data_IF_681461784014
#
_entry.id   IF_681461784014
#
_cell.length_a   1.000
_cell.length_b   1.000
_cell.length_c   1.000
_cell.angle_alpha   90.00
_cell.angle_beta   90.00
_cell.angle_gamma   90.00
#
_symmetry.space_group_name_H-M   'P 1'
#
loop_
_entity.id
_entity.type
_entity.pdbx_description
1 polymer ?
#
# COMPACT_ATOMS: atom_id res chain seq x y z
N UNK A 1 19.33 18.86 28.32
CA UNK A 1 18.54 19.64 29.48
C UNK A 1 17.83 20.90 28.85
N UNK A 2 16.82 20.65 28.76
CA UNK A 2 15.90 21.43 27.94
C UNK A 2 14.51 21.29 28.32
N UNK A 3 13.87 22.39 29.53
CA UNK A 3 12.59 22.64 29.72
C UNK A 3 11.72 23.08 28.99
N UNK A 4 10.92 21.99 28.76
CA UNK A 4 9.60 22.72 27.64
C UNK A 4 8.10 22.78 29.04
N UNK A 5 7.82 24.00 28.78
CA UNK A 5 6.88 24.22 29.66
C UNK A 5 5.92 24.06 29.21
N UNK A 6 4.66 23.77 29.93
CA UNK A 6 3.23 23.37 30.03
C UNK A 6 2.44 24.37 29.90
N UNK A 7 1.72 24.64 28.58
CA UNK A 7 0.52 25.63 28.24
C UNK A 7 -0.93 25.03 28.42
N UNK A 8 -1.44 25.23 29.15
CA UNK A 8 -3.38 24.61 28.81
C UNK A 8 -4.23 25.72 28.68
N UNK A 9 -4.95 25.33 27.22
CA UNK A 9 -6.24 25.76 26.65
C UNK A 9 -7.07 25.05 25.99
N UNK A 10 -8.05 25.02 26.94
CA UNK A 10 -9.44 25.04 26.81
C UNK A 10 -10.53 24.56 26.03
N UNK A 11 -11.21 23.34 26.74
CA UNK A 11 -11.99 22.16 25.79
C UNK A 11 -12.91 23.50 25.25
N UNK A 12 -13.20 22.72 23.77
CA UNK A 12 -15.21 23.06 23.28
C UNK A 12 -15.53 21.91 23.16
N UNK A 13 -16.39 21.32 23.47
CA UNK A 13 -17.61 20.60 23.86
C UNK A 13 -18.52 20.84 22.38
N UNK A 14 -18.63 20.01 21.72
CA UNK A 14 -19.86 19.76 20.51
C UNK A 14 -20.47 18.59 21.16
N UNK A 15 -21.63 18.80 21.33
CA UNK A 15 -22.86 18.47 21.71
C UNK A 15 -23.95 19.04 20.92
N UNK A 16 -24.47 18.89 20.02
CA UNK A 16 -25.70 19.70 18.94
C UNK A 16 -25.92 19.56 18.12
N UNK A 17 -26.64 18.84 17.85
CA UNK A 17 -27.59 18.91 16.31
C UNK A 17 -27.60 17.65 15.67
N UNK A 18 -28.86 16.73 15.98
CA UNK A 18 -29.39 16.12 15.14
C UNK A 18 -30.91 16.03 15.69
N UNK A 19 -31.69 17.14 15.13
CA UNK A 19 -33.76 16.64 15.34
C UNK A 19 -33.88 17.25 13.89
N UNK A 20 -34.71 16.64 13.31
CA UNK A 20 -35.91 16.81 12.40
C UNK A 20 -36.18 17.20 11.21
N UNK A 21 -36.14 16.30 10.76
CA UNK A 21 -37.56 16.19 9.81
C UNK A 21 -37.98 15.10 8.07
N UNK A 22 -38.82 14.13 8.87
CA UNK A 22 -40.12 13.14 8.47
C UNK A 22 -40.42 14.41 7.53
N UNK A 23 -40.97 14.24 6.25
CA UNK A 23 -42.46 14.08 5.74
C UNK A 23 -42.79 13.76 4.27
N UNK A 24 -43.31 12.38 3.87
CA UNK A 24 -43.86 12.83 2.36
C UNK A 24 -43.21 12.26 1.49
N UNK A 25 -44.31 10.86 1.21
CA UNK A 25 -44.10 10.11 0.39
C UNK A 25 -45.28 10.41 -0.83
N UNK A 26 -44.69 10.28 -2.28
CA UNK A 26 -45.40 9.63 -3.56
C UNK A 26 -44.87 8.95 -4.29
N UNK A 27 -46.01 7.69 -3.81
CA UNK A 27 -45.28 6.55 -5.28
C UNK A 27 -45.46 6.91 -6.73
N UNK A 28 -44.66 6.15 -7.67
CA UNK A 28 -44.92 5.91 -9.01
C UNK A 28 -44.87 4.87 -9.13
N UNK A 29 -45.56 3.98 -10.01
CA UNK A 29 -45.38 2.80 -10.09
C UNK A 29 -44.74 2.12 -11.61
N UNK A 30 -44.25 1.37 -12.09
CA UNK A 30 -43.57 0.52 -13.16
C UNK A 30 -42.17 1.17 -13.75
N UNK A 31 -41.75 0.34 -13.66
CA UNK A 31 -40.53 0.24 -14.33
C UNK A 31 -39.73 -1.43 -14.38
N UNK A 32 -40.03 -2.00 -15.59
CA UNK A 32 -39.41 -3.26 -15.79
C UNK A 32 -38.11 -3.92 -14.83
N UNK A 33 -38.01 -4.99 -13.84
CA UNK A 33 -36.81 -5.26 -13.78
C UNK A 33 -35.97 -5.88 -14.91
N UNK A 34 -35.29 -5.90 -15.61
CA UNK A 34 -34.08 -6.21 -15.87
C UNK A 34 -33.22 -6.86 -14.88
N UNK A 35 -33.08 -7.95 -15.11
CA UNK A 35 -32.41 -8.88 -14.16
C UNK A 35 -31.09 -8.30 -14.10
N UNK A 36 -30.69 -8.15 -12.81
CA UNK A 36 -29.48 -7.88 -12.58
C UNK A 36 -28.38 -8.88 -12.36
N UNK A 37 -27.19 -8.48 -13.21
CA UNK A 37 -26.09 -9.28 -13.85
C UNK A 37 -25.84 -9.68 -12.03
N UNK A 38 -26.07 -11.48 -12.50
CA UNK A 38 -25.49 -12.25 -11.05
C UNK A 38 -24.29 -12.16 -10.52
N UNK A 39 -23.93 -11.52 -9.54
CA UNK A 39 -22.28 -11.39 -9.29
C UNK A 39 -21.86 -12.65 -9.03
N UNK A 40 -21.03 -12.86 -10.08
CA UNK A 40 -20.14 -14.21 -9.57
C UNK A 40 -19.99 -14.20 -8.13
N UNK A 41 -20.38 -15.19 -7.46
CA UNK A 41 -19.93 -15.84 -5.81
C UNK A 41 -18.33 -15.56 -5.60
N UNK A 42 -17.76 -14.59 -5.78
CA UNK A 42 -16.74 -14.27 -4.90
C UNK A 42 -16.55 -15.57 -3.83
N UNK A 43 -15.41 -16.75 -4.19
CA UNK A 43 -15.26 -17.66 -2.85
C UNK A 43 -15.66 -16.62 -1.50
N UNK A 44 -16.63 -17.50 -0.70
CA UNK A 44 -16.86 -16.76 0.52
C UNK A 44 -15.48 -16.64 1.17
N UNK A 45 -14.75 -15.65 1.54
CA UNK A 45 -13.77 -14.96 2.15
C UNK A 45 -13.62 -15.76 3.00
N UNK A 46 -12.91 -16.24 3.59
CA UNK A 46 -12.32 -16.93 5.25
C UNK A 46 -11.76 -15.21 5.59
N UNK A 47 -12.80 -14.84 6.18
CA UNK A 47 -12.68 -13.42 6.45
C UNK A 47 -11.44 -13.33 7.99
N UNK A 48 -10.22 -13.00 7.76
CA UNK A 48 -9.81 -13.75 9.32
C UNK A 48 -9.86 -12.29 9.96
N UNK A 49 -10.52 -12.24 11.00
CA UNK A 49 -10.37 -11.02 12.13
C UNK A 49 -8.81 -11.01 12.08
N UNK A 50 -8.30 -9.69 12.66
CA UNK A 50 -7.30 -9.26 12.87
C UNK A 50 -7.69 -9.18 15.03
N UNK A 51 -6.68 -9.58 15.65
CA UNK A 51 -7.08 -9.47 17.22
C UNK A 51 -6.98 -7.74 17.50
N UNK A 52 -8.08 -7.55 18.48
CA UNK A 52 -8.06 -5.97 18.98
C UNK A 52 -8.70 -5.01 18.12
N UNK A 53 -8.72 -5.85 16.57
CA UNK A 53 -9.32 -3.83 15.73
C UNK A 53 -10.79 -5.37 15.61
N UNK A 54 -11.71 -4.39 14.89
CA UNK A 54 -12.82 -4.80 14.21
C UNK A 54 -12.60 -4.71 12.79
N UNK A 55 -11.30 -5.28 11.58
CA UNK A 55 -11.30 -5.47 10.88
C UNK A 55 -10.99 -7.11 10.53
N UNK A 56 -11.47 -6.81 9.05
CA UNK A 56 -11.62 -8.15 8.40
C UNK A 56 -10.22 -7.88 7.47
N UNK A 57 -9.27 -9.17 7.18
CA UNK A 57 -8.24 -8.70 6.42
C UNK A 57 -8.81 -9.32 4.85
N UNK A 58 -8.76 -8.83 4.43
CA UNK A 58 -8.60 -9.49 2.68
C UNK A 58 -7.74 -10.12 2.47
N UNK A 59 -7.44 -11.60 2.09
CA UNK A 59 -6.75 -12.25 1.71
C UNK A 59 -6.84 -13.02 0.50
N UNK A 60 -8.10 -12.57 0.47
CA UNK A 60 -8.53 -13.50 -1.32
C UNK A 60 -7.65 -13.40 -2.57
N UNK A 61 -6.65 -12.60 -2.55
CA UNK A 61 -5.28 -13.11 -3.65
C UNK A 61 -4.13 -13.31 -3.04
N UNK A 62 -4.37 -13.67 -2.21
CA UNK A 62 -3.41 -14.74 -1.08
C UNK A 62 -3.53 -16.20 -0.44
N UNK A 63 -2.34 -16.32 -0.56
CA UNK A 63 -2.84 -18.03 0.32
C UNK A 63 -2.71 -17.72 1.75
N UNK A 64 -3.76 -18.89 1.95
CA UNK A 64 -4.24 -19.27 3.31
C UNK A 64 -2.69 -18.95 4.50
N UNK A 65 -1.98 -19.73 3.93
CA UNK A 65 -0.38 -19.75 4.98
C UNK A 65 0.18 -18.02 4.83
N UNK A 66 0.22 -17.68 3.96
CA UNK A 66 0.82 -16.54 4.16
C UNK A 66 0.07 -14.92 4.83
N UNK A 67 -1.26 -15.22 4.71
CA UNK A 67 -2.00 -14.60 5.08
C UNK A 67 -2.28 -14.87 7.35
N UNK A 68 -1.90 -16.27 7.19
CA UNK A 68 -1.95 -16.03 8.94
C UNK A 68 -0.88 -15.80 9.25
N UNK A 69 -0.02 -16.01 8.41
CA UNK A 69 1.54 -15.59 8.85
C UNK A 69 1.99 -13.78 9.20
N UNK A 70 1.17 -13.35 8.34
CA UNK A 70 1.47 -11.63 8.42
C UNK A 70 1.13 -11.10 9.67
N UNK A 71 -0.29 -12.02 9.53
CA UNK A 71 -1.86 -11.80 10.47
C UNK A 71 -0.89 -11.87 12.37
N UNK A 72 -0.31 -12.81 12.28
CA UNK A 72 0.56 -13.44 13.60
C UNK A 72 1.54 -12.29 13.56
N UNK A 73 2.63 -11.93 12.25
CA UNK A 73 3.47 -11.30 12.53
C UNK A 73 2.83 -9.85 13.34
N UNK A 74 2.26 -9.30 12.88
CA UNK A 74 1.69 -7.85 12.55
C UNK A 74 1.09 -7.72 14.09
N UNK A 75 -0.19 -9.04 14.19
CA UNK A 75 -0.29 -9.04 16.16
C UNK A 75 0.22 -8.75 16.81
N UNK A 76 1.44 -9.62 16.67
CA UNK A 76 3.40 -9.84 17.78
C UNK A 76 3.75 -8.26 17.83
N UNK A 77 3.74 -7.13 16.57
CA UNK A 77 4.42 -6.38 16.87
C UNK A 77 3.56 -5.29 17.64
N UNK A 78 1.99 -5.62 17.29
CA UNK A 78 0.77 -4.99 18.39
C UNK A 78 0.80 -5.12 19.45
N UNK A 79 1.82 -5.83 19.84
CA UNK A 79 1.95 -5.98 21.16
C UNK A 79 2.98 -5.58 21.83
N UNK A 80 4.02 -4.82 21.15
CA UNK A 80 4.90 -4.13 21.42
C UNK A 80 6.21 -4.63 22.26
N UNK A 81 6.25 -5.86 21.56
CA UNK A 81 7.21 -6.99 21.91
C UNK A 81 8.24 -7.23 20.92
N UNK A 82 9.14 -6.77 20.85
CA UNK A 82 10.06 -6.46 19.92
C UNK A 82 10.68 -8.20 19.54
N UNK A 83 11.26 -8.83 20.68
CA UNK A 83 11.91 -9.90 20.45
C UNK A 83 10.48 -10.83 19.78
N UNK A 84 9.57 -10.72 20.33
CA UNK A 84 8.40 -11.70 19.52
C UNK A 84 8.09 -11.45 18.41
N UNK A 85 8.01 -10.18 18.37
CA UNK A 85 8.46 -9.72 16.38
C UNK A 85 9.44 -10.35 16.07
N UNK A 86 10.76 -10.24 16.33
CA UNK A 86 12.18 -10.87 15.78
C UNK A 86 12.03 -12.15 15.33
N UNK A 87 11.01 -12.76 15.66
CA UNK A 87 10.73 -14.48 15.31
C UNK A 87 10.46 -14.65 14.20
N UNK A 88 9.47 -14.06 13.82
CA UNK A 88 9.49 -13.74 11.98
C UNK A 88 10.36 -13.23 11.16
N UNK A 89 11.25 -12.54 11.85
CA UNK A 89 12.29 -12.91 10.54
C UNK A 89 13.75 -13.67 10.41
N UNK A 90 13.92 -13.75 9.49
CA UNK A 90 15.61 -14.19 9.69
C UNK A 90 16.75 -14.00 10.17
N UNK A 91 18.03 -14.85 10.68
CA UNK A 91 19.03 -14.32 11.01
C UNK A 91 19.34 -13.60 9.80
N UNK A 92 19.68 -14.62 9.03
CA UNK A 92 20.42 -14.21 7.67
C UNK A 92 19.74 -14.70 6.66
N UNK A 93 19.17 -14.06 5.36
CA UNK A 93 20.10 -12.73 4.96
C UNK A 93 18.48 -12.42 6.02
N UNK A 94 18.68 -10.47 6.30
CA UNK A 94 17.58 -9.87 6.76
C UNK A 94 17.29 -8.76 6.42
N UNK A 95 16.58 -8.03 5.74
CA UNK A 95 16.64 -6.56 5.01
C UNK A 95 14.72 -6.42 5.63
N UNK A 96 15.18 -4.88 6.60
CA UNK A 96 13.94 -3.75 6.68
C UNK A 96 14.26 -2.60 6.30
N UNK A 97 14.11 -2.08 5.29
CA UNK A 97 13.90 -0.53 4.32
C UNK A 97 12.20 0.26 4.73
N UNK A 98 12.93 1.41 5.35
CA UNK A 98 11.48 2.45 5.36
C UNK A 98 11.96 3.24 4.15
N UNK A 99 11.39 2.69 2.72
CA UNK A 99 11.44 3.50 1.55
C UNK A 99 11.13 5.15 1.55
N UNK A 100 10.40 5.56 2.34
CA UNK A 100 10.00 6.87 2.19
C UNK A 100 11.29 7.77 2.91
N UNK A 101 11.32 7.20 4.39
CA UNK A 101 12.42 7.86 5.23
C UNK A 101 13.60 7.95 4.94
N UNK A 102 14.05 6.54 4.21
CA UNK A 102 15.69 5.92 3.61
C UNK A 102 16.07 5.11 5.16
N UNK A 103 15.30 5.04 6.06
CA UNK A 103 16.02 4.04 7.08
C UNK A 103 16.17 2.79 7.15
N UNK A 104 17.01 2.07 7.39
CA UNK A 104 17.42 0.77 6.84
C UNK A 104 17.99 0.03 7.74
N UNK A 105 17.91 -1.52 7.86
CA UNK A 105 18.50 -2.11 8.44
C UNK A 105 18.93 -3.64 7.77
N UNK A 106 20.14 -3.77 7.96
CA UNK A 106 20.71 -5.39 6.95
C UNK A 106 21.14 -6.21 8.08
N UNK A 107 20.98 -6.57 9.13
CA UNK A 107 21.03 -7.26 10.01
C UNK A 107 20.58 -7.33 11.35
N UNK A 108 19.89 -8.77 11.90
CA UNK A 108 18.90 -8.77 12.72
C UNK A 108 18.96 -8.33 13.88
N UNK A 109 20.38 -8.02 14.95
CA UNK A 109 20.54 -7.56 16.10
C UNK A 109 20.49 -5.67 15.87
N UNK A 110 20.88 -4.89 14.81
CA UNK A 110 20.59 -4.15 14.62
C UNK A 110 18.89 -3.29 14.35
N UNK A 111 18.44 -4.54 13.43
CA UNK A 111 17.37 -4.53 13.37
C UNK A 111 16.29 -4.54 14.56
N UNK A 112 16.50 -5.35 15.17
CA UNK A 112 16.09 -5.57 16.93
C UNK A 112 16.21 -4.75 17.53
N UNK A 113 17.77 -4.49 17.86
CA UNK A 113 17.59 -2.68 18.52
C UNK A 113 17.04 -2.06 18.38
N UNK A 114 16.95 -1.34 17.07
CA UNK A 114 15.88 -0.53 16.32
C UNK A 114 14.43 -0.79 16.95
N UNK A 115 14.18 -1.93 16.81
CA UNK A 115 12.67 -1.99 17.33
C UNK A 115 11.99 -1.82 18.61
N UNK A 116 13.77 -2.45 19.37
CA UNK A 116 13.50 -2.18 21.06
C UNK A 116 13.68 -0.30 21.52
N UNK A 117 13.69 0.08 20.90
CA UNK A 117 14.13 1.78 20.84
C UNK A 117 12.39 2.42 21.02
N UNK A 118 11.41 1.54 19.92
CA UNK A 118 10.05 2.35 19.30
C UNK A 118 9.51 1.91 19.92
N UNK A 119 9.04 0.60 20.04
CA UNK A 119 7.81 -0.39 20.56
C UNK A 119 7.87 -0.13 22.01
N UNK A 120 8.23 -0.06 22.67
CA UNK A 120 8.00 0.43 24.41
C UNK A 120 7.28 1.62 24.45
N UNK A 121 7.58 2.78 23.43
CA UNK A 121 7.07 3.82 24.02
C UNK A 121 5.53 3.70 23.41
N UNK A 122 5.36 2.77 22.22
CA UNK A 122 4.05 2.87 22.13
C UNK A 122 2.83 2.68 22.62
N UNK A 123 1.70 3.72 21.88
CA UNK A 123 0.41 3.44 23.03
C UNK A 123 -0.27 1.87 23.53
N UNK A 124 -0.69 1.08 24.77
CA UNK A 124 -1.22 -0.06 24.76
C UNK A 124 -2.26 -0.22 23.39
N UNK A 125 -3.14 0.56 23.11
CA UNK A 125 -4.26 0.53 21.92
C UNK A 125 -3.77 0.86 20.68
N UNK A 126 -2.17 1.30 20.68
CA UNK A 126 -1.68 1.18 19.62
C UNK A 126 -1.98 -0.07 18.36
N UNK A 127 -1.97 -0.41 17.62
CA UNK A 127 -2.11 -1.41 16.74
C UNK A 127 -1.71 -1.02 15.20
N UNK A 128 -0.35 -2.15 14.82
CA UNK A 128 -0.29 -2.35 13.36
C UNK A 128 -0.90 -3.14 13.01
N UNK A 129 -2.31 -3.46 11.88
CA UNK A 129 -2.57 -4.32 11.72
C UNK A 129 -3.38 -4.08 10.03
N UNK A 130 -3.32 -5.92 9.29
CA UNK A 130 -3.19 -5.99 7.88
C UNK A 130 -4.85 -5.59 7.52
N UNK A 131 -5.07 -4.90 6.11
CA UNK A 131 -5.96 -4.49 5.73
C UNK A 131 -6.51 -5.63 4.47
N UNK A 132 -5.31 -5.55 3.58
CA UNK A 132 -5.18 -6.58 2.55
C UNK A 132 -3.61 -7.61 1.98
N UNK A 133 -3.81 -8.79 1.94
CA UNK A 133 -2.77 -9.58 1.70
C UNK A 133 -2.69 -10.24 0.40
N UNK A 134 -1.77 -9.92 -0.74
CA UNK A 134 -1.66 -10.23 -1.97
C UNK A 134 -0.40 -11.02 -1.99
N UNK A 135 -0.49 -12.73 -2.52
CA UNK A 135 0.82 -12.94 -2.52
C UNK A 135 0.81 -14.19 -2.26
N UNK A 136 1.49 -14.96 -1.64
CA UNK A 136 1.93 -16.37 -1.08
C UNK A 136 3.20 -16.45 -0.58
N UNK A 137 3.94 -17.53 0.28
CA UNK A 137 4.89 -17.57 1.58
C UNK A 137 6.29 -17.76 0.42
N UNK A 138 6.38 -17.23 -0.44
CA UNK A 138 7.90 -17.18 -0.76
C UNK A 138 7.72 -15.21 -1.35
N UNK A 139 6.63 -14.90 -1.10
CA UNK A 139 6.46 -12.75 -1.29
C UNK A 139 4.78 -12.99 -1.13
N UNK A 140 4.81 -11.23 -0.82
CA UNK A 140 3.76 -10.80 -0.82
C UNK A 140 4.09 -9.33 -0.91
N UNK A 141 2.70 -8.66 -1.11
CA UNK A 141 2.37 -6.92 -0.85
C UNK A 141 1.13 -7.34 0.37
N UNK A 142 1.64 -6.30 1.22
CA UNK A 142 0.64 -6.26 2.80
C UNK A 142 0.57 -4.78 2.90
N UNK A 143 -0.95 -4.75 2.66
CA UNK A 143 -1.69 -3.49 3.27
C UNK A 143 -2.11 -3.40 4.53
N UNK A 144 -1.90 -2.46 5.40
CA UNK A 144 -1.42 -2.51 7.21
C UNK A 144 -1.69 -0.86 7.17
N UNK A 145 -2.21 -0.54 8.24
CA UNK A 145 -2.33 0.21 8.97
C UNK A 145 -1.46 0.45 10.13
N UNK A 146 -0.82 1.24 10.71
CA UNK A 146 -0.24 1.67 12.06
C UNK A 146 -1.11 2.65 12.65
N UNK A 147 -1.70 2.54 13.59
CA UNK A 147 -2.46 3.79 13.83
C UNK A 147 -1.70 5.16 14.66
N UNK A 148 -2.58 5.96 15.31
CA UNK A 148 -2.03 6.76 15.51
C UNK A 148 -1.27 6.76 16.78
N UNK A 149 -0.24 7.31 17.66
CA UNK A 149 0.54 7.17 18.38
C UNK A 149 1.32 5.92 17.90
N UNK A 150 1.75 5.08 17.27
CA UNK A 150 2.69 4.24 16.99
C UNK A 150 4.05 4.99 16.15
N UNK A 151 3.75 5.68 15.73
CA UNK A 151 4.76 7.05 14.97
C UNK A 151 5.01 7.99 14.81
N UNK A 152 3.68 8.58 15.21
CA UNK A 152 3.38 10.07 15.19
C UNK A 152 1.67 10.28 15.67
N UNK A 153 1.35 11.41 15.78
CA UNK A 153 -0.23 11.76 15.83
C UNK A 153 -1.21 11.61 15.02
N UNK A 154 -0.51 10.87 13.70
CA UNK A 154 -1.46 10.95 12.62
C UNK A 154 -1.44 9.13 12.35
N UNK A 155 -2.40 8.49 11.76
CA UNK A 155 -2.44 7.14 11.07
C UNK A 155 -1.51 7.22 9.78
N UNK A 156 -0.79 5.70 9.85
CA UNK A 156 0.24 5.50 8.54
C UNK A 156 -0.71 4.30 8.01
N UNK A 157 -0.92 4.48 6.70
CA UNK A 157 -1.13 3.42 5.50
C UNK A 157 -0.14 3.54 5.00
N UNK A 158 0.43 2.05 4.98
CA UNK A 158 1.41 1.50 4.32
C UNK A 158 1.12 0.39 3.36
N UNK A 159 2.37 -0.11 2.69
CA UNK A 159 2.47 -1.28 1.36
C UNK A 159 3.81 -1.65 1.70
N UNK A 160 3.64 -3.21 2.81
CA UNK A 160 4.88 -3.57 2.60
C UNK A 160 4.90 -4.68 1.51
N UNK A 161 6.23 -4.38 0.97
CA UNK A 161 6.81 -5.62 0.43
C UNK A 161 7.52 -6.64 0.93
N UNK A 162 7.19 -7.85 1.34
CA UNK A 162 7.83 -8.50 2.16
C UNK A 162 7.90 -9.75 1.14
N UNK A 163 9.22 -10.31 1.45
CA UNK A 163 9.90 -11.79 0.89
C UNK A 163 10.13 -12.57 2.30
N UNK A 164 9.72 -13.92 1.55
CA UNK A 164 9.90 -15.26 2.97
C UNK A 164 11.03 -16.38 2.62
N UNK A 165 11.45 -17.09 3.58
CA UNK A 165 12.09 -18.41 3.21
C UNK A 165 11.73 -18.52 4.56
N UNK A 166 11.65 -19.97 4.31
CA UNK A 166 11.01 -20.77 5.84
C UNK A 166 10.14 -20.53 6.84
N UNK A 167 9.13 -19.55 6.12
CA UNK A 167 8.49 -18.82 7.09
C UNK A 167 8.82 -17.69 7.82
N UNK A 168 10.03 -17.11 7.34
CA UNK A 168 10.74 -16.10 8.10
C UNK A 168 10.66 -14.86 6.88
N UNK A 169 10.77 -13.58 7.78
CA UNK A 169 10.95 -12.14 6.79
C UNK A 169 12.17 -12.43 6.39
N UNK A 170 12.72 -12.18 4.93
CA UNK A 170 14.45 -12.15 4.76
C UNK A 170 14.33 -10.81 4.42
N UNK A 171 12.97 -10.10 3.93
CA UNK A 171 13.14 -8.86 3.39
C UNK A 171 11.85 -8.22 3.45
N UNK A 172 12.26 -6.84 4.05
CA UNK A 172 10.97 -6.17 4.21
C UNK A 172 10.87 -4.65 3.81
N UNK A 173 10.17 -4.63 2.83
CA UNK A 173 10.57 -2.74 2.29
C UNK A 173 8.61 -2.01 2.46
N UNK A 174 8.95 -0.73 2.97
CA UNK A 174 7.68 -0.20 3.25
C UNK A 174 7.45 1.01 2.94
N UNK A 175 6.30 1.28 1.51
CA UNK A 175 5.70 2.19 1.07
C UNK A 175 4.76 2.80 1.49
N UNK A 176 4.72 4.56 1.90
CA UNK A 176 3.53 4.97 2.36
C UNK A 176 3.66 6.62 2.00
N UNK A 177 2.73 7.11 1.58
CA UNK A 177 2.54 8.73 1.83
C UNK A 177 3.31 9.37 3.10
N UNK A 178 4.23 9.96 2.76
CA UNK A 178 4.80 11.22 3.61
C UNK A 178 3.64 12.03 4.23
N UNK A 179 2.68 12.84 3.51
CA UNK A 179 1.98 13.29 4.09
C UNK A 179 1.26 13.56 4.93
N UNK A 180 0.74 12.10 5.13
CA UNK A 180 0.33 11.24 6.92
C UNK A 180 1.02 11.65 7.96
N UNK A 181 2.33 12.03 8.05
CA UNK A 181 3.42 12.49 9.16
C UNK A 181 3.47 14.11 8.82
N UNK A 182 3.01 14.92 7.90
CA UNK A 182 2.75 16.30 7.34
C UNK A 182 4.65 16.37 6.92
N UNK A 183 4.77 17.32 5.83
CA UNK A 183 5.16 17.23 5.00
C UNK A 183 7.08 17.97 5.16
N UNK A 184 6.86 18.76 6.11
CA UNK A 184 7.82 19.13 6.40
C UNK A 184 8.17 18.20 7.92
N UNK A 185 7.23 17.51 8.46
CA UNK A 185 8.25 16.41 9.69
C UNK A 185 8.81 15.56 9.06
N UNK A 186 8.06 14.79 8.03
CA UNK A 186 8.55 13.36 7.26
C UNK A 186 9.95 14.21 6.72
N UNK A 187 10.02 15.41 6.09
CA UNK A 187 11.66 15.68 5.59
C UNK A 187 12.73 16.08 6.83
N UNK A 188 12.24 16.31 7.88
CA UNK A 188 13.36 16.30 9.12
C UNK A 188 13.37 14.97 9.54
N UNK A 189 12.78 13.90 9.05
CA UNK A 189 13.17 12.41 9.40
C UNK A 189 13.84 11.74 8.48
N UNK A 190 13.54 12.23 7.73
CA UNK A 190 14.41 11.50 6.06
C UNK A 190 15.68 11.77 6.44
N UNK A 191 16.68 10.45 5.98
CA UNK A 191 17.81 10.55 5.67
C UNK A 191 18.18 11.46 4.73
N UNK A 192 19.47 11.69 4.25
CA UNK A 192 19.98 12.98 3.61
C UNK A 192 20.07 11.98 2.29
N UNK A 193 19.75 12.88 1.35
CA UNK A 193 19.59 12.00 -0.06
C UNK A 193 20.90 11.20 -0.70
N UNK A 194 22.60 11.84 -0.38
CA UNK A 194 23.26 10.96 -0.67
C UNK A 194 24.07 9.70 0.25
N UNK A 195 22.82 9.46 1.68
CA UNK A 195 22.83 8.78 2.61
C UNK A 195 21.99 7.45 2.70
N UNK A 196 20.67 8.27 1.16
CA UNK A 196 19.10 6.98 0.95
C UNK A 196 20.28 5.77 0.69
N UNK A 197 19.37 4.50 1.03
CA UNK A 197 19.88 3.37 0.68
C UNK A 197 19.68 3.41 -1.32
N UNK A 198 20.47 2.75 -1.72
CA UNK A 198 20.25 2.72 -3.22
C UNK A 198 20.03 1.21 -3.59
N UNK A 199 20.62 0.26 -2.99
CA UNK A 199 20.52 -1.08 -3.01
C UNK A 199 19.55 -1.57 -1.75
N UNK A 200 18.19 -2.37 -2.29
CA UNK A 200 17.35 -2.83 -1.38
C UNK A 200 17.30 -4.43 -0.92
N UNK A 201 18.26 -4.54 -1.43
CA UNK A 201 19.09 -6.27 -1.22
C UNK A 201 18.35 -7.04 -2.12
N UNK A 202 17.70 -6.59 -3.54
CA UNK A 202 16.86 -7.81 -4.58
C UNK A 202 17.63 -8.80 -4.48
N UNK A 203 18.20 -8.68 -5.36
CA UNK A 203 19.63 -9.98 -5.19
C UNK A 203 19.70 -10.94 -4.60
N UNK A 204 20.02 -10.36 -3.16
CA UNK A 204 19.72 -11.15 -2.22
C UNK A 204 19.20 -12.65 -1.80
N UNK A 205 17.27 -11.84 -2.23
CA UNK A 205 16.14 -12.63 -2.39
C UNK A 205 15.83 -13.52 -3.27
N UNK A 206 16.21 -12.65 -4.05
CA UNK A 206 16.10 -13.40 -5.94
C UNK A 206 14.34 -12.59 -6.31
N UNK A 207 13.79 -13.30 -7.58
CA UNK A 207 12.68 -12.73 -8.05
C UNK A 207 11.51 -14.77 -7.94
N UNK A 208 11.16 -14.65 -7.21
CA UNK A 208 10.34 -16.27 -6.52
C UNK A 208 8.76 -15.66 -6.96
N UNK A 209 8.02 -14.32 -7.37
CA UNK A 209 7.37 -13.74 -8.20
C UNK A 209 6.35 -15.36 -9.12
N UNK A 210 5.19 -15.65 -9.45
CA UNK A 210 5.02 -16.41 -9.97
C UNK A 210 4.84 -16.04 -11.74
N UNK A 211 4.93 -17.20 -12.60
CA UNK A 211 5.09 -16.13 -13.57
C UNK A 211 3.87 -15.39 -14.28
N UNK A 212 2.62 -15.54 -14.71
CA UNK A 212 1.53 -14.57 -14.92
C UNK A 212 1.78 -13.57 -13.58
N UNK A 213 2.43 -13.04 -12.68
CA UNK A 213 2.50 -12.03 -12.11
C UNK A 213 3.49 -11.33 -12.63
N UNK A 214 4.62 -11.83 -13.08
CA UNK A 214 5.87 -11.54 -13.84
C UNK A 214 5.55 -10.82 -15.08
N UNK A 215 4.88 -11.74 -15.97
CA UNK A 215 4.24 -11.28 -17.17
C UNK A 215 3.79 -9.76 -17.06
N UNK A 216 2.38 -9.74 -15.84
CA UNK A 216 1.75 -8.91 -16.41
C UNK A 216 2.37 -7.48 -15.38
N UNK A 217 3.65 -7.76 -15.17
CA UNK A 217 3.99 -6.48 -13.82
C UNK A 217 4.64 -6.21 -15.12
N UNK A 218 5.76 -6.81 -16.17
CA UNK A 218 7.14 -6.34 -17.30
C UNK A 218 5.89 -5.46 -18.38
N UNK A 219 4.69 -6.18 -18.61
CA UNK A 219 3.73 -5.50 -19.78
C UNK A 219 3.33 -4.58 -19.43
N UNK A 220 2.44 -4.24 -18.07
CA UNK A 220 2.10 -2.80 -17.49
C UNK A 220 3.06 -1.85 -17.13
N UNK A 221 4.84 -2.20 -17.01
CA UNK A 221 5.71 -1.32 -16.44
C UNK A 221 6.18 -0.90 -17.62
N UNK A 222 6.17 -1.51 -19.16
CA UNK A 222 6.67 -1.48 -20.32
C UNK A 222 5.51 -0.25 -21.16
N UNK A 223 4.48 -0.82 -20.59
CA UNK A 223 3.03 0.03 -21.49
C UNK A 223 3.01 1.71 -20.72
N UNK A 224 3.35 1.73 -19.03
CA UNK A 224 3.41 2.83 -18.63
C UNK A 224 4.61 3.56 -18.93
N UNK A 225 6.04 3.29 -18.71
CA UNK A 225 7.52 3.50 -19.48
C UNK A 225 6.77 4.27 -20.65
N UNK A 226 5.84 3.58 -21.58
CA UNK A 226 6.27 4.37 -23.16
C UNK A 226 4.93 5.40 -23.35
N UNK A 227 3.77 5.63 -21.97
CA UNK A 227 2.95 6.28 -21.93
C UNK A 227 1.62 6.04 -22.99
N UNK A 228 1.74 4.37 -22.95
CA UNK A 228 0.90 3.96 -23.84
C UNK A 228 -0.50 3.44 -22.57
N UNK A 229 -1.08 4.01 -22.70
CA UNK A 229 -2.40 4.20 -21.70
C UNK A 229 -3.55 3.41 -22.22
N UNK A 230 -3.24 2.79 -23.79
CA UNK A 230 -4.05 2.06 -24.20
C UNK A 230 -3.94 0.63 -24.45
N UNK A 231 -2.73 0.21 -24.57
CA UNK A 231 -1.82 -1.06 -24.23
C UNK A 231 -1.67 -1.17 -22.92
N UNK A 232 -1.52 0.03 -22.12
CA UNK A 232 -2.40 -0.61 -20.42
C UNK A 232 -3.48 -1.08 -20.34
N UNK A 233 -4.48 -0.11 -20.58
CA UNK A 233 -5.74 -0.73 -20.52
C UNK A 233 -6.56 -1.89 -20.70
N UNK A 234 -5.43 -2.80 -22.05
CA UNK A 234 -5.66 -4.13 -22.72
C UNK A 234 -5.37 -5.03 -21.86
N UNK A 235 -4.49 -4.88 -20.80
CA UNK A 235 -4.17 -5.42 -19.13
C UNK A 235 -5.12 -5.34 -18.42
N UNK A 236 -6.61 -4.76 -18.27
CA UNK A 236 -7.59 -4.55 -17.47
C UNK A 236 -8.31 -5.66 -17.45
N UNK A 237 -9.25 -6.25 -16.41
CA UNK A 237 -10.46 -6.83 -16.86
C UNK A 237 -11.73 -5.95 -16.86
N UNK A 238 -12.97 -6.04 -17.53
CA UNK A 238 -13.75 -5.27 -17.50
C UNK A 238 -14.28 -5.11 -15.73
N UNK A 239 -14.87 -3.97 -15.45
CA UNK A 239 -15.41 -3.71 -14.45
C UNK A 239 -13.63 -3.37 -12.99
N UNK A 240 -12.72 -3.17 -13.53
CA UNK A 240 -11.62 -3.36 -13.22
C UNK A 240 -11.17 -1.76 -12.21
N UNK A 241 -10.42 -1.88 -11.14
CA UNK A 241 -10.33 -0.77 -11.01
C UNK A 241 -9.01 -0.22 -10.65
N UNK A 242 -8.47 0.53 -10.78
CA UNK A 242 -7.39 1.59 -10.73
C UNK A 242 -7.30 2.62 -9.91
N UNK A 243 -6.33 2.68 -8.65
CA UNK A 243 -6.44 3.33 -7.01
C UNK A 243 -4.61 3.62 -7.35
N UNK A 244 -4.81 5.32 -7.34
CA UNK A 244 -3.51 5.76 -6.85
C UNK A 244 -3.84 6.35 -5.81
N UNK A 245 -2.94 6.14 -4.43
CA UNK A 245 -3.38 6.41 -2.79
C UNK A 245 -3.00 7.86 -2.78
N UNK A 246 -1.53 8.14 -3.00
CA UNK A 246 -1.07 9.67 -2.82
C UNK A 246 -1.73 10.82 -3.80
N UNK A 247 -2.44 9.95 -5.49
CA UNK A 247 -3.20 11.35 -5.49
C UNK A 247 -4.34 11.46 -5.53
N UNK A 248 -4.90 10.58 -4.65
CA UNK A 248 -6.66 10.81 -4.38
C UNK A 248 -7.46 10.15 -5.30
N UNK A 249 -7.08 9.08 -5.97
CA UNK A 249 -7.60 9.01 -7.25
C UNK A 249 -8.23 7.60 -7.68
N UNK A 250 -9.55 7.32 -8.12
CA UNK A 250 -9.94 5.56 -8.41
C UNK A 250 -10.51 5.91 -9.44
N UNK A 251 -10.52 4.94 -10.43
CA UNK A 251 -10.80 5.33 -11.73
C UNK A 251 -11.58 3.41 -12.06
N UNK A 252 -12.77 3.12 -12.46
CA UNK A 252 -13.40 2.27 -12.54
C UNK A 252 -13.59 1.47 -14.43
N UNK A 253 -13.01 0.72 -14.77
CA UNK A 253 -13.33 0.48 -16.26
C UNK A 253 -12.30 0.65 -17.06
N UNK A 254 -11.67 -0.30 -17.94
CA UNK A 254 -10.50 -0.04 -19.21
C UNK A 254 -10.57 0.76 -19.73
N UNK A 255 -11.41 1.49 -20.46
CA UNK A 255 -11.61 2.58 -21.20
C UNK A 255 -11.54 3.77 -20.76
N UNK A 256 -11.85 4.07 -19.20
CA UNK A 256 -11.21 5.03 -18.53
C UNK A 256 -10.27 5.22 -17.71
N UNK A 257 -9.79 4.09 -16.97
CA UNK A 257 -7.77 3.75 -16.48
C UNK A 257 -7.14 3.79 -17.81
N UNK A 258 -7.20 3.65 -19.08
CA UNK A 258 -6.80 3.80 -20.18
C UNK A 258 -6.74 5.02 -20.81
N UNK A 259 -7.63 6.01 -21.00
CA UNK A 259 -7.38 7.55 -21.08
C UNK A 259 -7.29 8.26 -20.17
N UNK A 260 -6.70 7.56 -18.73
CA UNK A 260 -6.12 8.63 -17.61
C UNK A 260 -5.35 8.77 -17.59
N UNK A 261 -4.21 7.33 -17.97
CA UNK A 261 -2.80 6.96 -17.91
C UNK A 261 -2.38 7.44 -19.42
N UNK A 262 -3.48 7.87 -19.96
CA UNK A 262 -2.41 8.47 -21.49
C UNK A 262 -2.35 10.06 -21.06
N UNK A 263 -3.51 10.48 -20.21
CA UNK A 263 -3.48 12.04 -20.50
C UNK A 263 -2.66 12.27 -19.17
N UNK A 264 -2.58 11.65 -18.00
CA UNK A 264 -1.28 11.63 -16.87
C UNK A 264 0.21 11.02 -16.97
N UNK A 265 0.38 10.03 -18.37
CA UNK A 265 1.56 9.90 -18.55
C UNK A 265 3.14 10.56 -17.97
N UNK A 266 2.97 11.81 -17.99
CA UNK A 266 4.49 12.58 -17.87
C UNK A 266 3.80 13.18 -16.59
N UNK A 267 3.05 12.77 -15.42
CA UNK A 267 2.66 13.46 -14.43
C UNK A 267 3.03 12.15 -13.48
N UNK A 268 2.53 11.16 -13.66
CA UNK A 268 2.82 9.59 -12.77
C UNK A 268 4.33 9.36 -12.69
N UNK A 269 4.96 9.46 -11.65
CA UNK A 269 5.76 9.16 -10.84
C UNK A 269 6.48 7.67 -11.39
N UNK A 270 5.37 7.02 -12.08
CA UNK A 270 5.53 5.25 -12.08
C UNK A 270 5.94 5.45 -13.54
N UNK A 271 5.68 6.66 -14.46
CA UNK A 271 5.53 6.82 -15.60
C UNK A 271 6.81 6.89 -16.38
N UNK A 272 6.90 7.17 -17.78
CA UNK A 272 7.98 7.44 -18.63
C UNK A 272 9.09 6.69 -18.41
N UNK A 273 10.13 7.75 -19.44
CA UNK A 273 11.28 6.25 -19.80
C UNK A 273 12.56 6.11 -18.68
N UNK A 274 12.52 6.90 -17.67
CA UNK A 274 13.63 6.68 -16.14
C UNK A 274 13.27 5.93 -15.09
N UNK A 275 11.33 5.15 -15.29
CA UNK A 275 10.99 4.48 -15.08
C UNK A 275 11.52 2.83 -15.34
N UNK A 276 11.64 1.95 -14.02
CA UNK A 276 12.15 0.41 -14.14
C UNK A 276 11.96 -0.03 -13.45
N UNK A 277 11.26 -1.43 -13.38
CA UNK A 277 10.66 -2.29 -12.30
C UNK A 277 12.11 -3.15 -11.52
N UNK A 278 11.94 -2.71 -10.36
CA UNK A 278 13.07 -3.14 -9.00
C UNK A 278 13.35 -4.76 -8.88
N UNK A 279 11.91 -4.89 -8.30
CA UNK A 279 11.57 -6.13 -7.98
C UNK A 279 10.16 -6.60 -8.12
N UNK A 280 9.72 -7.81 -8.13
CA UNK A 280 8.20 -8.47 -8.59
C UNK A 280 8.29 -9.48 -6.79
N UNK A 281 7.18 -9.76 -6.31
CA UNK A 281 6.52 -10.42 -5.75
C UNK A 281 5.10 -11.22 -6.09
N UNK A 282 4.65 -12.22 -5.96
CA UNK A 282 3.37 -12.73 -5.40
C UNK A 282 3.25 -13.80 -5.93
N UNK A 283 1.59 -14.38 -5.78
CA UNK A 283 1.53 -15.72 -6.54
C UNK A 283 0.74 -15.44 -7.89
N UNK A 284 -0.31 -16.11 -8.37
CA UNK A 284 -0.29 -16.35 -9.78
C UNK A 284 -1.14 -15.42 -9.66
N UNK A 285 -2.21 -14.36 -8.96
CA UNK A 285 -3.48 -14.08 -8.41
C UNK A 285 -3.07 -12.59 -7.39
N UNK A 286 -2.42 -12.57 -7.08
CA UNK A 286 -2.05 -11.07 -6.06
C UNK A 286 -0.35 -11.12 -5.92
N UNK A 287 -0.47 -9.88 -5.97
CA UNK A 287 1.17 -9.52 -6.16
C UNK A 287 1.28 -8.07 -6.73
N UNK A 288 2.49 -7.81 -7.04
CA UNK A 288 3.03 -6.76 -7.79
C UNK A 288 4.70 -6.33 -8.02
N UNK A 289 4.67 -5.25 -8.33
CA UNK A 289 6.32 -5.19 -8.60
C UNK A 289 6.55 -3.45 -7.68
N UNK A 290 7.58 -3.63 -7.02
CA UNK A 290 8.27 -2.41 -6.81
C UNK A 290 8.98 -1.87 -7.93
N UNK A 291 9.10 -0.43 -8.13
CA UNK A 291 9.27 0.40 -9.40
C UNK A 291 10.32 1.55 -8.83
N UNK A 292 11.74 1.96 -9.54
CA UNK A 292 12.55 3.29 -9.26
C UNK A 292 12.16 4.23 -10.34
N UNK A 293 12.00 5.25 -10.67
CA UNK A 293 12.84 6.57 -11.01
C UNK A 293 14.06 6.93 -11.01
N UNK A 294 14.49 7.34 -12.50
CA UNK A 294 15.61 8.09 -11.98
C UNK A 294 15.42 9.98 -12.51
N UNK A 295 14.37 10.16 -12.79
CA UNK A 295 14.04 10.99 -12.72
C UNK A 295 12.35 11.63 -12.31
N UNK A 296 12.05 12.62 -11.88
CA UNK A 296 10.53 13.06 -11.28
C UNK A 296 10.80 13.22 -10.11
N UNK A 297 9.57 13.61 -9.54
CA UNK A 297 8.91 14.15 -8.07
C UNK A 297 8.68 13.37 -6.66
N UNK A 298 8.85 11.57 -7.42
CA UNK A 298 8.94 10.43 -6.62
C UNK A 298 9.76 9.16 -7.33
N UNK A 299 10.93 9.06 -6.64
CA UNK A 299 12.16 8.28 -6.92
C UNK A 299 11.43 6.82 -7.34
N UNK A 300 10.97 6.31 -6.49
CA UNK A 300 10.29 4.97 -6.20
C UNK A 300 9.23 4.93 -5.82
N UNK A 301 8.10 3.59 -5.63
CA UNK A 301 6.99 3.43 -5.05
C UNK A 301 7.02 1.54 -5.47
N UNK A 302 5.68 1.46 -5.54
CA UNK A 302 4.67 0.15 -5.31
C UNK A 302 3.38 -0.30 -6.44
N UNK A 303 3.66 -0.80 -7.41
CA UNK A 303 2.17 -1.54 -7.87
C UNK A 303 1.72 -2.45 -7.19
N UNK A 304 0.83 -2.58 -6.73
CA UNK A 304 0.13 -3.76 -6.53
C UNK A 304 -0.91 -4.50 -6.85
N UNK A 305 -1.34 -5.49 -7.50
CA UNK A 305 -2.15 -5.79 -8.58
C UNK A 305 -3.10 -7.36 -7.88
N UNK A 306 -3.68 -7.47 -8.61
CA UNK A 306 -5.25 -7.99 -8.26
C UNK A 306 -5.35 -8.68 -9.28
N UNK A 307 -5.56 -10.22 -9.94
CA UNK A 307 -5.37 -10.64 -10.58
C UNK A 307 -6.71 -11.49 -11.30
N UNK A 308 -7.53 -11.52 -12.14
CA UNK A 308 -8.52 -12.76 -12.34
C UNK A 308 -7.81 -14.16 -12.68
N UNK A 309 -8.58 -14.93 -12.99
CA UNK A 309 -8.34 -16.38 -13.70
C UNK A 309 -7.52 -16.27 -14.81
N UNK A 310 -7.36 -15.76 -15.62
CA UNK A 310 -7.02 -15.36 -16.83
C UNK A 310 -5.85 -14.64 -16.97
N UNK A 311 -5.14 -13.97 -16.03
CA UNK A 311 -4.44 -13.00 -15.85
C UNK A 311 -4.89 -11.41 -16.12
N UNK A 312 -5.83 -11.39 -15.99
CA UNK A 312 -6.17 -9.61 -16.34
C UNK A 312 -6.36 -9.09 -15.09
N UNK A 313 -6.17 -7.58 -14.76
CA UNK A 313 -5.72 -6.91 -13.66
C UNK A 313 -7.33 -6.52 -13.13
N UNK A 314 -7.71 -6.71 -12.21
CA UNK A 314 -9.36 -6.72 -11.53
C UNK A 314 -8.68 -5.76 -10.69
N UNK A 315 -7.64 -5.16 -10.09
CA UNK A 315 -7.35 -4.04 -9.13
C UNK A 315 -6.16 -3.84 -9.47
N UNK A 316 -5.53 -2.51 -9.40
CA UNK A 316 -4.01 -2.36 -9.79
C UNK A 316 -4.14 -0.93 -8.25
N UNK A 317 -3.64 -1.08 -7.37
CA UNK A 317 -3.24 0.38 -6.26
C UNK A 317 -1.71 0.65 -6.41
N UNK A 318 -1.29 2.15 -7.00
CA UNK A 318 -0.06 2.44 -7.10
C UNK A 318 -0.05 3.41 -5.52
N UNK A 319 1.48 3.09 -4.58
CA UNK A 319 1.42 3.44 -3.71
C UNK A 319 2.87 4.28 -3.83
N UNK A 320 3.35 5.49 -3.32
CA UNK A 320 4.28 6.03 -3.35
C UNK A 320 4.13 7.81 -2.44
N UNK A 321 5.58 7.80 -2.20
CA UNK A 321 5.90 9.27 -1.56
C UNK A 321 5.51 10.17 -1.77
N UNK A 322 3.62 10.95 -1.76
CA UNK A 322 3.41 12.06 -2.21
C UNK A 322 4.16 13.13 -1.43
N UNK A 323 4.39 13.29 -0.54
CA UNK A 323 5.28 14.66 0.26
C UNK A 323 6.49 14.76 -0.88
N UNK A 324 6.90 14.07 -1.88
CA UNK A 324 8.03 14.57 -2.89
C UNK A 324 7.31 15.35 -4.04
N UNK A 325 6.18 15.34 -4.36
CA UNK A 325 4.91 15.73 -5.20
C UNK A 325 4.51 17.67 -4.99
N UNK A 326 4.91 18.42 -6.37
CA UNK A 326 4.03 19.84 -5.35
C UNK A 326 2.21 19.24 -6.15
N UNK A 327 2.00 20.64 -5.38
CA UNK A 327 0.30 20.92 -5.22
C UNK A 327 0.00 20.87 -6.70
N UNK A 328 0.70 21.30 -7.79
CA UNK A 328 0.22 21.18 -8.85
C UNK A 328 0.04 20.09 -9.76
N UNK A 329 1.00 19.38 -9.64
CA UNK A 329 0.95 17.79 -9.97
C UNK A 329 -0.40 17.23 -9.60
N UNK A 330 -0.35 17.20 -8.15
CA UNK A 330 -1.43 16.46 -7.91
C UNK A 330 -2.93 17.07 -7.78
N UNK A 331 -2.85 18.19 -8.07
CA UNK A 331 -4.17 18.62 -8.81
C UNK A 331 -4.50 18.20 -9.99
N UNK A 332 -3.47 18.57 -10.90
CA UNK A 332 -3.59 18.03 -12.19
C UNK A 332 -3.47 16.54 -12.66
N UNK A 333 -2.82 15.92 -11.44
CA UNK A 333 -3.65 14.07 -11.34
C UNK A 333 -5.22 14.01 -11.22
N UNK A 334 -5.89 14.38 -10.46
CA UNK A 334 -7.26 14.79 -9.82
C UNK A 334 -7.78 15.14 -10.94
N UNK A 335 -7.64 15.91 -11.55
CA UNK A 335 -8.61 16.57 -12.35
C UNK A 335 -8.64 16.30 -13.96
N UNK A 336 -7.45 15.29 -14.20
CA UNK A 336 -7.50 14.06 -15.07
C UNK A 336 -8.33 13.05 -14.69
N UNK A 337 -8.45 12.83 -14.04
CA UNK A 337 -9.93 11.64 -13.12
C UNK A 337 -11.35 12.09 -13.92
N UNK A 338 -11.64 13.45 -14.12
CA UNK A 338 -12.74 13.58 -14.47
C UNK A 338 -13.06 13.40 -15.73
N UNK A 339 -13.92 12.73 -16.26
CA UNK A 339 -13.79 12.10 -17.72
C UNK A 339 -14.96 13.12 -18.12
N UNK A 340 -14.66 13.56 -19.35
CA UNK A 340 -15.71 14.37 -20.06
C UNK A 340 -16.12 13.65 -21.16
#
# INVERSE_FOLDING_TARGET
MVRISKQAGNGMTRRGLLQGAAVGGVGIAGASLLPAPTASAVGASNGFVFPGVDVVIDGSHATTDVTLLVREYLARKSEADPDGTMTFFSRNPVTYIDAVLGWSWYDWDSLRTALGQFMPNWPKEGKSYPTRILGNSTGAMVFFTDTAGLFGSSEIRAVGVINFSDRRITRQIDYWDGRHFGISDTAKLRVPTDKFPADFRESTVGETAAQTMKNVSYKLARALRNGDGAGAADLFAPGAVFEDVPAHVQIVGPRSIGSYLTGTASLLPYSGQGTAVRHIVGSATGGGYEWTAADGSASRGVIALELDSWGKITRLTAMWDGSQADDSMLVSLSQKAIER
#
